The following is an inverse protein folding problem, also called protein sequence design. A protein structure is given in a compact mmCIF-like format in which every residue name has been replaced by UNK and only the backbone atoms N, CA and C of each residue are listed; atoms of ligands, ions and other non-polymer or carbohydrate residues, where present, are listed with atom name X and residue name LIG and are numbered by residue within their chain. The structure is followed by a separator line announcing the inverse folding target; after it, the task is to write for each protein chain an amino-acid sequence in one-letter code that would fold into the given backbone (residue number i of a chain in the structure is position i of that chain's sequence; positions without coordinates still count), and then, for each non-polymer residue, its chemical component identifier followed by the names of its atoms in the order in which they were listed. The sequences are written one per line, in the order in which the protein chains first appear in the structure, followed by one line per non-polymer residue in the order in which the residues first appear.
data_IF_483390193795
#
_entry.id   IF_483390193795
#
_cell.length_a   1.000
_cell.length_b   1.000
_cell.length_c   1.000
_cell.angle_alpha   90.00
_cell.angle_beta   90.00
_cell.angle_gamma   90.00
#
_symmetry.space_group_name_H-M   'P 1'
#
loop_
_entity.id
_entity.type
_entity.pdbx_description
1 polymer ?
#
# COMPACT_ATOMS: atom_id res chain seq x y z
N UNK A 1 -19.78 -24.19 -2.42
CA UNK A 1 -18.25 -23.42 -1.69
C UNK A 1 -17.65 -22.59 -3.29
N UNK A 2 -18.66 -20.93 -3.14
CA UNK A 2 -18.17 -20.02 -4.14
C UNK A 2 -16.29 -20.05 -4.01
N UNK A 3 -15.23 -20.47 -5.71
CA UNK A 3 -14.09 -20.15 -5.27
C UNK A 3 -13.33 -18.93 -4.89
N UNK A 4 -12.34 -18.80 -3.88
CA UNK A 4 -12.42 -17.75 -2.83
C UNK A 4 -11.18 -17.22 -4.15
N UNK A 5 -11.83 -16.12 -5.07
CA UNK A 5 -10.70 -15.43 -6.08
C UNK A 5 -10.41 -14.18 -6.27
N UNK A 6 -8.94 -14.32 -6.48
CA UNK A 6 -8.37 -12.43 -6.74
C UNK A 6 -9.01 -11.72 -7.59
N UNK A 7 -9.15 -12.57 -8.54
CA UNK A 7 -9.45 -12.17 -10.36
C UNK A 7 -10.67 -10.83 -10.23
N UNK A 8 -10.04 -9.54 -10.96
CA UNK A 8 -10.58 -8.16 -10.51
C UNK A 8 -9.88 -7.53 -9.26
N UNK A 9 -8.96 -7.96 -8.41
CA UNK A 9 -8.88 -7.61 -7.36
C UNK A 9 -7.37 -7.01 -7.25
N UNK A 10 -6.78 -7.88 -7.85
CA UNK A 10 -5.32 -8.41 -8.02
C UNK A 10 -5.04 -7.33 -9.17
N UNK A 11 -3.84 -6.36 -8.44
CA UNK A 11 -2.19 -5.64 -9.05
C UNK A 11 -1.00 -6.37 -8.82
N UNK A 12 -0.42 -5.34 -10.28
CA UNK A 12 1.16 -5.76 -9.88
C UNK A 12 1.75 -4.07 -9.43
N UNK A 13 2.78 -4.21 -8.72
CA UNK A 13 3.52 -2.90 -8.18
C UNK A 13 4.44 -2.60 -9.56
N UNK A 14 4.53 -1.56 -10.44
CA UNK A 14 5.65 -1.13 -11.89
C UNK A 14 7.33 -1.24 -11.21
N UNK A 15 7.30 -1.83 -9.68
CA UNK A 15 8.65 -2.05 -9.03
C UNK A 15 9.27 -3.01 -9.87
N UNK A 16 8.51 -3.94 -10.10
CA UNK A 16 8.94 -4.91 -11.43
C UNK A 16 8.87 -4.19 -12.65
N UNK A 17 9.95 -5.14 -13.58
CA UNK A 17 9.69 -4.11 -14.79
C UNK A 17 9.52 -4.89 -15.83
N UNK A 18 8.57 -6.09 -15.76
CA UNK A 18 7.78 -6.94 -16.56
C UNK A 18 6.10 -6.68 -16.26
N UNK A 19 6.04 -6.07 -15.40
CA UNK A 19 4.76 -6.04 -14.52
C UNK A 19 3.91 -5.41 -15.98
N UNK A 20 3.78 -4.99 -16.89
CA UNK A 20 3.00 -4.32 -18.01
C UNK A 20 2.78 -5.90 -18.45
N UNK A 21 3.48 -6.58 -18.93
CA UNK A 21 3.41 -7.56 -19.84
C UNK A 21 3.08 -9.25 -18.95
N UNK A 22 3.18 -8.60 -17.46
CA UNK A 22 2.64 -9.53 -16.45
C UNK A 22 0.58 -9.44 -16.34
N UNK A 23 1.05 -8.11 -16.34
CA UNK A 23 -0.61 -7.31 -16.14
C UNK A 23 -1.46 -7.42 -17.36
N UNK A 24 -0.94 -7.64 -18.52
CA UNK A 24 -1.44 -7.95 -19.20
C UNK A 24 -2.10 -9.48 -19.78
N UNK A 25 -0.78 -10.24 -19.52
CA UNK A 25 -1.03 -11.71 -19.74
C UNK A 25 -1.89 -12.56 -18.39
N UNK A 26 -1.86 -11.86 -17.46
CA UNK A 26 -2.91 -12.81 -16.25
C UNK A 26 -4.48 -11.58 -15.87
N UNK A 27 -4.60 -10.32 -16.51
CA UNK A 27 -5.73 -10.10 -16.37
C UNK A 27 -5.91 -8.95 -15.42
N UNK A 28 -4.72 -8.70 -14.59
CA UNK A 28 -4.61 -7.94 -13.62
C UNK A 28 -4.62 -6.25 -13.30
N UNK A 29 -4.65 -5.78 -12.54
CA UNK A 29 -4.43 -3.76 -12.66
C UNK A 29 -2.94 -4.31 -12.09
N UNK A 30 -2.36 -2.57 -12.42
CA UNK A 30 -1.00 -2.12 -11.86
C UNK A 30 -1.15 -1.41 -10.50
N UNK A 31 -0.51 -0.81 -9.49
CA UNK A 31 -0.09 -0.16 -9.04
C UNK A 31 1.55 0.56 -9.18
N UNK A 32 1.35 2.08 -9.45
CA UNK A 32 1.96 2.89 -10.10
C UNK A 32 2.96 3.56 -8.89
N UNK A 33 4.45 2.69 -9.34
CA UNK A 33 5.29 3.11 -7.67
C UNK A 33 6.59 4.04 -8.50
N UNK A 34 6.30 4.32 -10.11
CA UNK A 34 7.29 5.39 -10.16
C UNK A 34 7.70 6.50 -9.47
N UNK A 35 6.77 6.84 -8.99
CA UNK A 35 6.62 8.32 -7.97
C UNK A 35 6.89 8.02 -6.58
N UNK A 36 6.98 6.74 -6.28
CA UNK A 36 7.31 6.82 -4.80
C UNK A 36 8.52 7.04 -4.11
N UNK A 37 9.98 7.31 -5.11
CA UNK A 37 10.44 8.53 -5.09
C UNK A 37 9.95 10.29 -5.54
N UNK A 38 10.21 10.63 -4.63
CA UNK A 38 9.68 12.56 -4.83
C UNK A 38 10.83 13.26 -4.87
N UNK A 39 12.07 12.42 -5.57
CA UNK A 39 13.36 13.04 -6.62
C UNK A 39 11.97 12.74 -8.04
N UNK A 40 11.56 11.83 -8.37
CA UNK A 40 10.80 11.82 -9.83
C UNK A 40 9.15 12.92 -10.06
N UNK A 41 9.27 13.65 -8.62
CA UNK A 41 8.31 14.49 -9.28
C UNK A 41 8.45 15.70 -9.62
N UNK A 42 10.43 16.21 -9.73
CA UNK A 42 11.06 17.43 -9.66
C UNK A 42 12.06 16.56 -11.06
N UNK A 43 12.39 15.85 -11.14
CA UNK A 43 13.53 15.65 -12.29
C UNK A 43 13.17 14.90 -13.21
N UNK A 44 12.88 14.92 -14.36
CA UNK A 44 12.16 13.96 -15.37
C UNK A 44 10.88 13.88 -15.31
N UNK A 45 9.89 14.70 -15.01
CA UNK A 45 8.58 14.26 -14.53
C UNK A 45 7.63 13.72 -15.52
N UNK A 46 8.00 14.24 -16.80
CA UNK A 46 7.08 14.67 -17.76
C UNK A 46 8.03 12.90 -18.43
N UNK A 47 8.67 12.71 -18.42
CA UNK A 47 9.57 11.37 -19.25
C UNK A 47 8.72 10.35 -18.17
N UNK A 48 8.68 10.64 -16.97
CA UNK A 48 7.84 9.65 -15.78
C UNK A 48 6.37 9.46 -15.89
N UNK A 49 6.04 10.34 -16.20
CA UNK A 49 4.75 9.92 -16.99
C UNK A 49 3.90 9.67 -17.97
N UNK A 50 5.32 10.22 -19.28
CA UNK A 50 4.95 9.24 -20.36
C UNK A 50 4.87 7.98 -20.01
N UNK A 51 5.76 7.30 -19.77
CA UNK A 51 6.47 6.19 -18.92
C UNK A 51 4.90 5.43 -18.42
N UNK A 52 4.41 6.07 -17.27
CA UNK A 52 2.84 5.74 -16.58
C UNK A 52 2.35 5.74 -17.79
N UNK A 53 2.16 6.36 -18.85
CA UNK A 53 1.01 6.52 -19.71
C UNK A 53 1.29 5.06 -20.52
N UNK A 54 2.48 4.67 -20.79
CA UNK A 54 2.31 3.71 -21.76
C UNK A 54 2.40 2.06 -21.35
N UNK A 55 2.49 2.23 -19.85
CA UNK A 55 2.50 1.04 -19.55
C UNK A 55 0.78 0.44 -18.56
N UNK A 56 0.34 1.60 -18.61
CA UNK A 56 -1.21 1.49 -17.98
C UNK A 56 -1.82 1.34 -19.32
N UNK A 57 -1.59 1.17 -20.65
CA UNK A 57 -2.56 1.20 -21.71
C UNK A 57 -3.64 -0.09 -21.58
N UNK A 58 -2.48 -1.21 -21.08
CA UNK A 58 -2.94 -2.59 -21.51
C UNK A 58 -3.89 -3.00 -20.11
N UNK A 59 -4.11 -2.31 -19.24
CA UNK A 59 -4.78 -2.82 -17.57
C UNK A 59 -5.53 -1.66 -17.43
N UNK A 60 -6.81 -2.59 -16.19
CA UNK A 60 -7.96 -1.63 -16.33
C UNK A 60 -8.23 -1.37 -14.83
N UNK A 61 -7.57 -1.17 -14.04
CA UNK A 61 -7.54 -1.10 -12.71
C UNK A 61 -5.80 -0.65 -12.13
N UNK A 62 -6.20 0.43 -11.31
CA UNK A 62 -5.00 1.20 -10.76
C UNK A 62 -4.89 1.37 -9.44
N UNK A 63 -3.83 1.51 -8.67
CA UNK A 63 -3.51 2.07 -7.56
C UNK A 63 -2.13 2.82 -7.81
N UNK A 64 -1.84 4.01 -7.07
CA UNK A 64 -0.65 4.96 -6.93
C UNK A 64 -0.09 4.83 -5.41
N UNK A 65 1.16 4.84 -5.57
CA UNK A 65 2.25 4.60 -4.79
C UNK A 65 2.96 6.01 -4.21
N UNK A 66 2.19 6.41 -3.15
CA UNK A 66 2.54 7.72 -2.91
C UNK A 66 4.23 7.87 -2.49
N UNK A 67 5.20 9.21 -2.58
CA UNK A 67 6.38 8.95 -2.30
C UNK A 67 6.43 8.82 -0.90
N UNK A 68 7.30 8.33 -0.06
CA UNK A 68 7.24 7.67 1.35
C UNK A 68 8.64 8.37 1.93
N UNK A 69 10.01 8.24 1.09
CA UNK A 69 11.46 8.51 1.76
C UNK A 69 11.52 10.00 2.31
N UNK A 70 11.75 10.18 3.82
CA UNK A 70 11.90 11.14 4.59
C UNK A 70 10.19 11.78 5.13
N UNK A 71 9.18 11.48 4.19
CA UNK A 71 8.09 11.97 4.82
C UNK A 71 7.54 11.58 5.66
N UNK A 72 6.47 12.50 6.49
CA UNK A 72 6.52 11.91 7.93
C UNK A 72 5.24 12.72 8.25
N UNK A 73 3.75 12.32 8.04
CA UNK A 73 2.98 13.13 8.21
C UNK A 73 2.98 13.22 10.07
N UNK A 74 3.56 12.53 11.01
CA UNK A 74 3.46 12.62 12.54
C UNK A 74 4.34 13.07 12.64
N UNK A 75 5.51 13.84 12.03
CA UNK A 75 7.10 14.54 12.39
C UNK A 75 6.94 15.19 13.36
N UNK A 76 7.68 15.50 14.42
CA UNK A 76 7.71 16.63 15.18
C UNK A 76 8.07 17.24 14.92
N UNK A 77 8.98 17.84 14.08
CA UNK A 77 9.58 19.14 12.95
C UNK A 77 8.16 19.60 11.86
N UNK A 78 7.41 20.80 12.10
CA UNK A 78 6.41 21.38 11.45
C UNK A 78 6.64 21.73 10.12
N UNK A 79 8.33 21.92 9.63
CA UNK A 79 8.99 22.30 8.16
C UNK A 79 8.85 20.58 7.30
N UNK A 80 8.88 19.55 8.33
CA UNK A 80 8.65 18.23 7.73
C UNK A 80 7.21 17.91 7.65
N UNK A 81 6.70 18.07 8.34
CA UNK A 81 4.68 18.05 7.82
C UNK A 81 4.42 18.48 6.71
N UNK A 82 5.10 20.12 6.88
CA UNK A 82 4.76 20.98 5.14
C UNK A 82 5.07 19.80 4.39
N UNK A 83 6.42 20.10 3.94
CA UNK A 83 7.16 19.17 3.18
C UNK A 83 6.03 17.84 3.04
N UNK A 84 5.45 17.08 4.09
CA UNK A 84 5.14 15.65 3.59
C UNK A 84 3.58 16.24 2.94
N UNK A 85 2.90 16.97 3.46
CA UNK A 85 1.88 17.57 2.69
C UNK A 85 2.27 18.36 1.50
N UNK A 86 2.96 19.21 1.14
CA UNK A 86 3.24 19.28 -0.56
C UNK A 86 3.17 18.10 -1.29
N UNK A 87 4.14 17.02 -0.93
CA UNK A 87 4.26 15.99 -1.32
C UNK A 87 3.45 14.90 -1.58
N UNK A 88 2.84 15.14 -0.63
CA UNK A 88 1.76 14.11 -0.87
C UNK A 88 0.54 14.90 -1.65
N UNK A 89 0.22 16.11 -1.71
CA UNK A 89 -0.87 17.12 -2.48
C UNK A 89 -0.16 17.01 -4.12
N UNK A 90 0.90 17.44 -4.10
CA UNK A 90 1.79 16.85 -5.36
C UNK A 90 1.48 15.66 -6.27
N UNK A 91 2.09 14.08 -5.35
CA UNK A 91 1.76 13.30 -6.11
C UNK A 91 0.43 12.74 -6.32
N UNK A 92 -0.81 13.13 -5.14
CA UNK A 92 -2.35 12.71 -5.27
C UNK A 92 -2.76 13.74 -6.66
N UNK A 93 -2.84 14.53 -6.69
CA UNK A 93 -2.82 15.47 -8.12
C UNK A 93 -1.90 14.98 -9.52
N UNK A 94 -1.17 14.40 -9.17
CA UNK A 94 -0.65 13.59 -10.63
C UNK A 94 -1.04 12.20 -11.04
N UNK A 95 -1.32 12.00 -9.57
CA UNK A 95 -2.38 10.63 -10.15
C UNK A 95 -3.80 10.25 -10.67
N UNK A 96 -4.53 11.76 -10.12
CA UNK A 96 -5.51 12.40 -10.90
C UNK A 96 -5.44 12.89 -12.43
N UNK A 97 -4.38 13.17 -12.60
CA UNK A 97 -3.97 13.22 -14.24
C UNK A 97 -3.99 12.28 -14.43
N UNK A 98 -3.59 10.79 -14.45
CA UNK A 98 -3.50 9.93 -14.62
C UNK A 98 -4.62 8.43 -14.53
N UNK A 99 -5.87 9.45 -14.06
CA UNK A 99 -7.26 8.66 -13.87
C UNK A 99 -7.16 7.63 -12.83
N UNK A 100 -5.79 7.94 -12.01
CA UNK A 100 -6.30 6.88 -10.95
C UNK A 100 -6.38 8.13 -9.35
N UNK A 101 -7.16 7.36 -8.44
CA UNK A 101 -7.89 8.02 -7.35
C UNK A 101 -8.28 7.25 -6.36
N UNK A 102 -7.00 6.08 -6.28
CA UNK A 102 -6.44 5.18 -4.73
C UNK A 102 -5.07 5.57 -5.08
N UNK A 103 -5.06 5.77 -3.55
CA UNK A 103 -3.31 5.79 -3.23
C UNK A 103 -3.03 5.52 -2.14
N UNK A 104 -1.96 4.92 -2.13
CA UNK A 104 -1.38 3.77 -0.42
C UNK A 104 -0.05 5.40 -0.41
N UNK A 105 -0.08 5.35 0.90
CA UNK A 105 0.83 6.21 1.80
C UNK A 105 1.38 5.81 2.77
N UNK A 106 2.46 5.82 3.26
CA UNK A 106 3.36 5.14 4.15
C UNK A 106 2.64 6.00 5.85
N UNK A 107 2.56 4.92 6.44
CA UNK A 107 1.91 5.74 7.98
C UNK A 107 3.49 6.60 8.39
N UNK A 108 4.75 6.10 8.51
CA UNK A 108 5.57 7.09 8.90
C UNK A 108 5.91 6.95 10.18
N UNK A 109 5.83 5.82 11.03
CA UNK A 109 5.96 5.50 12.51
C UNK A 109 7.56 5.11 12.49
N UNK A 110 8.50 5.60 13.11
CA UNK A 110 9.75 5.07 13.72
C UNK A 110 10.21 4.79 14.90
N UNK A 111 10.10 3.38 15.32
CA UNK A 111 10.30 2.88 16.64
C UNK A 111 11.38 3.63 17.58
N UNK A 112 10.85 3.79 18.44
CA UNK A 112 12.16 4.36 19.30
C UNK A 112 12.19 6.27 19.20
N UNK A 113 11.48 6.64 18.66
CA UNK A 113 11.45 7.66 17.78
C UNK A 113 10.38 8.47 18.39
N UNK A 114 9.23 7.37 18.37
CA UNK A 114 8.16 8.30 18.62
C UNK A 114 7.17 7.27 19.69
N UNK A 115 6.54 7.95 20.51
CA UNK A 115 5.71 7.36 21.42
C UNK A 115 4.40 7.03 20.82
N UNK A 116 3.40 6.15 21.02
CA UNK A 116 2.24 5.71 20.37
C UNK A 116 0.90 6.24 20.29
N UNK A 117 1.16 7.45 21.52
CA UNK A 117 -0.04 8.17 21.42
C UNK A 117 0.34 9.31 20.87
N UNK A 118 1.45 10.06 20.61
CA UNK A 118 1.98 11.06 19.88
C UNK A 118 1.86 10.72 18.36
N UNK A 119 1.79 9.77 17.80
CA UNK A 119 1.89 9.07 16.39
C UNK A 119 0.61 9.19 16.00
N UNK A 120 -0.62 8.46 16.71
CA UNK A 120 -1.47 8.65 16.46
C UNK A 120 -2.21 10.52 16.52
N UNK A 121 -1.83 10.84 18.05
CA UNK A 121 -2.88 12.36 18.02
C UNK A 121 -2.31 13.51 16.10
N UNK A 122 -0.59 13.30 16.42
CA UNK A 122 0.05 14.30 15.17
C UNK A 122 -0.42 13.65 13.81
N UNK A 123 -0.35 12.13 13.48
CA UNK A 123 -0.78 11.34 12.21
C UNK A 123 -2.56 12.44 12.26
N UNK A 124 -3.52 12.05 12.95
CA UNK A 124 -4.86 12.62 13.23
C UNK A 124 -5.37 13.86 12.79
N UNK A 125 -3.96 14.43 13.36
CA UNK A 125 -4.43 16.18 12.91
C UNK A 125 -3.93 16.66 11.42
N UNK A 126 -2.94 16.26 11.27
CA UNK A 126 -2.55 15.85 9.44
C UNK A 126 -3.42 16.25 8.53
N UNK A 127 -4.46 14.31 8.69
CA UNK A 127 -5.17 14.32 7.77
C UNK A 127 -6.36 14.57 8.19
N UNK A 128 -6.77 15.38 9.23
CA UNK A 128 -7.49 15.92 9.18
C UNK A 128 -7.77 17.64 8.80
N UNK A 129 -6.51 17.95 8.17
CA UNK A 129 -5.89 19.39 8.20
C UNK A 129 -5.71 18.84 6.03
N UNK A 130 -5.47 17.64 5.73
CA UNK A 130 -4.92 17.78 4.33
C UNK A 130 -6.53 17.11 3.62
N UNK A 131 -7.00 16.35 4.07
CA UNK A 131 -8.14 15.42 3.43
C UNK A 131 -9.52 16.39 2.87
N UNK A 132 -9.75 17.92 3.52
CA UNK A 132 -10.56 18.91 3.06
C UNK A 132 -10.65 19.35 1.71
N UNK A 133 -8.41 19.35 1.45
CA UNK A 133 -7.89 19.97 0.70
C UNK A 133 -7.82 18.80 -0.64
N UNK A 134 -8.28 17.58 -0.66
CA UNK A 134 -8.34 16.63 -1.50
C UNK A 134 -9.81 16.50 -2.41
N UNK A 135 -9.56 15.85 -3.52
CA UNK A 135 -11.16 15.53 -4.21
C UNK A 135 -11.71 14.36 -3.40
N UNK A 136 -13.33 14.59 -3.40
CA UNK A 136 -13.93 13.50 -2.94
C UNK A 136 -14.04 12.39 -3.26
N UNK A 137 -13.70 12.04 -4.24
CA UNK A 137 -13.63 10.83 -4.99
C UNK A 137 -12.20 10.19 -4.78
N UNK A 138 -11.16 11.09 -4.01
CA UNK A 138 -9.78 10.21 -3.88
C UNK A 138 -9.88 9.39 -2.85
N UNK A 139 -9.55 8.05 -2.51
CA UNK A 139 -9.40 6.97 -1.56
C UNK A 139 -7.41 6.82 -1.02
N UNK A 140 -7.51 6.80 0.24
CA UNK A 140 -5.75 6.95 0.35
C UNK A 140 -5.76 5.71 1.86
N UNK A 141 -4.75 4.98 1.10
CA UNK A 141 -5.18 3.32 1.77
C UNK A 141 -3.60 3.75 3.13
N UNK A 142 -3.62 3.73 4.27
CA UNK A 142 -2.40 4.02 5.22
C UNK A 142 -1.97 3.03 5.57
N UNK A 143 -0.48 2.26 5.00
CA UNK A 143 0.53 1.45 4.79
C UNK A 143 0.85 1.29 6.17
N UNK A 144 0.95 0.08 6.40
CA UNK A 144 2.02 -0.32 7.97
C UNK A 144 3.30 -0.45 7.87
N UNK A 145 4.75 0.30 8.57
CA UNK A 145 5.70 0.09 7.61
C UNK A 145 6.73 -0.66 8.93
N UNK A 146 6.41 0.01 9.86
CA UNK A 146 7.18 -0.09 11.19
C UNK A 146 6.53 -0.24 12.25
N UNK A 147 5.52 -0.35 12.37
CA UNK A 147 4.40 -0.26 13.72
C UNK A 147 4.53 -1.85 14.42
N UNK A 148 4.30 -2.01 15.80
CA UNK A 148 4.58 -3.18 16.24
C UNK A 148 3.37 -3.71 15.96
N UNK A 149 2.10 -3.54 15.54
CA UNK A 149 0.61 -4.07 15.77
C UNK A 149 -0.50 -2.83 14.91
N UNK A 150 -1.54 -3.39 14.50
CA UNK A 150 -2.59 -2.85 13.69
C UNK A 150 -2.94 -1.30 14.64
N UNK A 151 -2.93 -1.66 15.85
CA UNK A 151 -3.80 -0.54 16.76
C UNK A 151 -3.54 0.87 16.67
N UNK A 152 -2.49 1.23 16.25
CA UNK A 152 -1.98 2.92 15.83
C UNK A 152 -2.62 3.27 14.76
N UNK A 153 -2.23 2.61 13.85
CA UNK A 153 -2.84 2.83 12.66
C UNK A 153 -5.24 2.68 12.37
N UNK A 154 -5.50 1.89 13.42
CA UNK A 154 -6.53 2.04 13.63
C UNK A 154 -7.26 3.14 13.93
N UNK A 155 -6.52 3.45 15.22
CA UNK A 155 -6.50 4.55 15.99
C UNK A 155 -6.81 5.74 14.93
N UNK A 156 -6.01 5.76 14.20
CA UNK A 156 -5.70 6.79 13.04
C UNK A 156 -6.99 7.04 12.69
N UNK A 157 -7.46 5.94 11.99
CA UNK A 157 -8.21 6.01 10.90
C UNK A 157 -9.84 6.43 11.85
N UNK A 158 -9.50 5.62 12.78
CA UNK A 158 -11.05 6.23 13.31
C UNK A 158 -11.12 7.75 14.42
N UNK A 159 -9.59 8.00 14.22
CA UNK A 159 -10.05 9.46 14.86
C UNK A 159 -9.92 10.45 14.10
N UNK A 160 -9.50 10.52 12.45
CA UNK A 160 -9.54 11.13 11.63
C UNK A 160 -11.47 10.92 11.09
N UNK A 161 -11.64 10.10 10.89
CA UNK A 161 -13.02 9.66 11.18
C UNK A 161 -13.51 9.91 9.70
N UNK A 162 -13.30 9.93 8.31
CA UNK A 162 -13.35 9.81 7.36
C UNK A 162 -13.18 8.94 6.07
N UNK A 163 -14.75 8.34 5.43
CA UNK A 163 -14.39 7.27 4.53
C UNK A 163 -13.47 6.94 3.49
N UNK A 164 -13.11 8.49 3.20
CA UNK A 164 -11.25 8.48 2.08
C UNK A 164 -10.11 8.03 2.86
N UNK A 165 -10.05 7.98 3.81
CA UNK A 165 -9.15 7.59 4.58
C UNK A 165 -9.08 5.75 5.23
N UNK A 166 -8.44 5.00 4.61
CA UNK A 166 -8.56 3.40 5.05
C UNK A 166 -7.50 2.94 5.89
N UNK A 167 -6.96 1.60 5.30
CA UNK A 167 -5.67 0.77 5.94
C UNK A 167 -5.10 0.47 4.27
N UNK A 168 -3.86 -0.05 4.35
CA UNK A 168 -3.23 -1.19 3.28
C UNK A 168 -2.59 -1.83 4.69
N UNK A 169 -2.98 -3.13 4.07
CA UNK A 169 -1.45 -4.11 5.28
C UNK A 169 -0.77 -4.64 4.22
N UNK A 170 0.39 -4.09 4.38
CA UNK A 170 1.45 -4.79 3.75
C UNK A 170 1.76 -5.73 4.61
N UNK A 171 2.12 -7.24 4.23
CA UNK A 171 2.05 -8.69 5.10
C UNK A 171 3.25 -9.25 5.07
N UNK A 172 4.53 -8.33 4.92
CA UNK A 172 5.46 -8.68 4.45
C UNK A 172 6.22 -7.80 5.83
N UNK A 173 5.66 -6.58 5.73
CA UNK A 173 5.93 -5.71 6.61
C UNK A 173 5.41 -5.66 8.50
N UNK A 174 4.23 -6.17 8.20
CA UNK A 174 3.60 -7.17 9.66
C UNK A 174 4.75 -8.13 10.03
N UNK A 175 5.52 -9.00 8.86
CA UNK A 175 6.18 -10.24 9.43
C UNK A 175 8.21 -9.60 9.64
N UNK A 176 8.53 -8.31 9.50
CA UNK A 176 9.94 -7.97 9.49
C UNK A 176 9.98 -7.96 11.24
N UNK A 177 10.95 -7.83 11.38
CA UNK A 177 11.69 -7.84 12.88
C UNK A 177 10.81 -6.18 13.84
N UNK A 178 10.30 -5.50 13.11
CA UNK A 178 10.03 -4.50 14.10
C UNK A 178 8.86 -4.79 13.94
N UNK A 179 7.64 -5.21 13.65
CA UNK A 179 6.20 -5.83 14.28
C UNK A 179 6.31 -6.78 15.06
N UNK A 180 5.32 -6.75 16.26
CA UNK A 180 5.45 -7.54 17.41
C UNK A 180 4.17 -8.19 17.33
N UNK A 181 3.28 -8.19 16.58
CA UNK A 181 1.97 -9.28 15.84
C UNK A 181 2.62 -10.04 14.72
N UNK A 182 1.74 -11.47 14.84
CA UNK A 182 1.98 -12.09 14.00
C UNK A 182 1.21 -11.89 12.55
N UNK A 183 1.65 -11.61 10.98
CA UNK A 183 0.91 -10.90 10.37
C UNK A 183 -0.85 -11.63 9.96
N UNK A 184 -0.88 -12.66 10.22
CA UNK A 184 -2.25 -13.47 10.62
C UNK A 184 -3.46 -12.46 11.64
N UNK A 185 -2.91 -11.80 12.42
CA UNK A 185 -3.70 -11.40 13.23
C UNK A 185 -3.82 -9.42 13.37
N UNK A 186 -3.33 -8.95 12.31
CA UNK A 186 -3.69 -7.79 11.66
C UNK A 186 -5.15 -7.90 11.03
N UNK A 187 -5.30 -8.76 10.12
CA UNK A 187 -6.36 -9.07 9.54
C UNK A 187 -7.89 -8.61 9.82
N UNK A 188 -7.88 -9.31 11.22
CA UNK A 188 -9.29 -8.90 11.96
C UNK A 188 -9.77 -7.39 12.67
N UNK A 189 -8.55 -7.12 13.20
CA UNK A 189 -8.59 -5.54 14.18
C UNK A 189 -8.59 -4.44 12.72
N UNK A 190 -8.05 -4.92 11.72
CA UNK A 190 -7.96 -4.33 10.76
C UNK A 190 -8.98 -3.81 9.60
N UNK A 191 -9.89 -5.04 9.70
CA UNK A 191 -11.16 -5.61 8.68
C UNK A 191 -12.27 -4.29 7.78
N UNK A 192 -12.71 -3.59 9.15
CA UNK A 192 -13.53 -2.61 9.07
C UNK A 192 -13.04 -1.33 8.32
N UNK A 193 -11.27 -1.44 8.12
CA UNK A 193 -10.97 -0.11 7.29
C UNK A 193 -10.21 -0.92 6.52
N UNK A 194 -10.20 -1.91 5.83
CA UNK A 194 -9.19 -2.11 5.36
C UNK A 194 -9.33 -2.32 3.68
N UNK A 195 -9.22 -1.21 2.55
CA UNK A 195 -8.60 -1.18 1.50
C UNK A 195 -7.93 -2.11 0.36
N UNK A 196 -6.89 -2.24 1.04
CA UNK A 196 -5.30 -2.57 0.18
C UNK A 196 -5.00 -3.73 0.73
N UNK A 197 -4.03 -4.36 0.18
CA UNK A 197 -3.32 -5.14 0.90
C UNK A 197 -2.00 -5.26 0.28
N UNK A 198 -0.43 -5.03 0.39
CA UNK A 198 0.32 -5.40 0.16
C UNK A 198 0.95 -7.28 0.01
N UNK A 199 1.19 -7.37 -1.01
CA UNK A 199 1.37 -9.19 -0.98
C UNK A 199 3.24 -9.35 -0.96
N UNK A 200 3.89 -9.38 -0.44
CA UNK A 200 5.44 -10.31 -0.39
C UNK A 200 5.32 -11.32 0.83
N UNK A 201 6.45 -12.08 0.72
CA UNK A 201 7.19 -12.92 1.65
C UNK A 201 8.62 -12.48 2.10
N UNK A 202 8.82 -12.92 3.11
CA UNK A 202 10.05 -12.76 3.48
C UNK A 202 10.79 -13.40 4.44
N UNK A 203 11.87 -13.26 5.44
CA UNK A 203 12.42 -14.10 6.43
C UNK A 203 12.14 -14.21 7.95
N UNK A 204 11.15 -13.15 8.17
CA UNK A 204 10.73 -12.98 9.20
C UNK A 204 11.57 -11.97 10.01
N UNK A 205 12.86 -10.94 9.01
CA UNK A 205 13.29 -10.33 9.62
C UNK A 205 13.86 -9.06 8.77
N UNK A 206 13.99 -9.06 7.79
CA UNK A 206 14.46 -8.17 6.62
C UNK A 206 12.80 -8.28 5.30
N UNK A 207 13.17 -6.87 5.08
CA UNK A 207 12.09 -6.61 3.77
C UNK A 207 12.40 -7.10 3.09
N UNK A 208 12.12 -8.37 2.44
CA UNK A 208 12.92 -9.16 1.02
C UNK A 208 12.23 -8.98 -0.13
N UNK A 209 11.00 -8.86 -0.07
CA UNK A 209 10.24 -8.88 -0.92
C UNK A 209 10.04 -9.63 -1.88
N UNK A 210 10.46 -11.00 -1.38
CA UNK A 210 10.44 -12.13 -1.97
C UNK A 210 9.31 -12.86 -2.61
N UNK A 211 8.68 -13.44 -3.56
CA UNK A 211 7.86 -14.29 -3.75
C UNK A 211 6.73 -14.83 -2.87
N UNK A 212 5.52 -15.34 -2.79
CA UNK A 212 4.53 -15.22 -2.42
C UNK A 212 4.79 -16.76 -1.59
N UNK A 213 5.38 -17.42 -2.07
CA UNK A 213 6.08 -18.94 -1.85
C UNK A 213 7.33 -19.42 -1.64
N UNK A 214 7.60 -18.42 -1.28
CA UNK A 214 9.10 -18.33 -0.32
C UNK A 214 9.55 -16.96 1.15
N UNK A 215 9.24 -17.72 1.81
CA UNK A 215 9.26 -17.26 3.11
C UNK A 215 8.76 -17.51 4.18
N UNK A 216 8.75 -17.04 5.41
CA UNK A 216 8.35 -17.68 6.66
C UNK A 216 7.03 -17.08 7.21
N UNK A 217 5.96 -16.43 5.78
CA UNK A 217 4.54 -16.43 5.72
C UNK A 217 3.73 -17.81 5.52
N UNK A 218 2.50 -17.93 6.20
CA UNK A 218 2.11 -18.98 5.63
C UNK A 218 0.86 -18.47 4.60
N UNK A 219 1.25 -17.90 3.58
CA UNK A 219 0.36 -17.37 2.95
C UNK A 219 -0.74 -17.52 2.01
N UNK A 220 -0.89 -19.18 2.17
CA UNK A 220 -1.83 -19.62 2.09
C UNK A 220 -3.55 -19.39 2.95
N UNK A 221 -2.47 -19.79 4.49
CA UNK A 221 -3.45 -19.50 5.25
C UNK A 221 -3.60 -18.04 5.66
N UNK A 222 -2.76 -16.63 5.18
CA UNK A 222 -3.22 -15.74 5.24
C UNK A 222 -4.28 -15.06 4.14
N UNK A 223 -3.90 -15.66 3.01
CA UNK A 223 -5.08 -15.24 1.60
C UNK A 223 -6.75 -16.17 1.88
N UNK A 224 -6.67 -17.14 2.73
CA UNK A 224 -7.67 -17.23 3.03
C UNK A 224 -8.55 -16.71 4.26
N UNK A 225 -7.61 -16.11 5.17
CA UNK A 225 -8.42 -15.26 5.98
C UNK A 225 -8.43 -13.79 5.79
N UNK A 226 -8.19 -13.09 4.62
CA UNK A 226 -8.14 -12.13 3.80
C UNK A 226 -9.76 -12.22 3.20
N UNK A 227 -9.66 -13.02 2.40
CA UNK A 227 -10.72 -13.17 1.55
C UNK A 227 -12.00 -13.59 2.20
N UNK A 228 -12.24 -13.88 3.02
CA UNK A 228 -13.17 -14.18 4.24
C UNK A 228 -13.25 -12.94 4.83
N UNK A 229 -12.55 -12.03 5.56
CA UNK A 229 -12.68 -11.41 6.21
C UNK A 229 -12.53 -9.77 5.69
N UNK A 230 -12.15 -9.82 4.67
CA UNK A 230 -11.92 -8.65 3.79
C UNK A 230 -12.71 -8.87 2.30
N UNK A 231 -13.86 -9.05 1.84
CA UNK A 231 -14.14 -9.17 0.73
C UNK A 231 -14.02 -8.08 -0.41
N UNK A 232 -13.68 -7.13 0.25
CA UNK A 232 -13.88 -5.53 -0.74
C UNK A 232 -12.20 -5.44 -0.87
N UNK A 233 -11.26 -5.93 -0.19
CA UNK A 233 -9.89 -5.65 0.09
C UNK A 233 -9.21 -5.76 -1.65
N UNK A 234 -8.62 -5.05 -2.13
CA UNK A 234 -7.84 -5.18 -3.29
C UNK A 234 -6.58 -5.72 -2.82
N UNK A 235 -5.58 -6.41 -3.52
CA UNK A 235 -4.19 -6.72 -3.78
C UNK A 235 -3.06 -6.14 -4.48
N UNK A 236 -1.88 -5.89 -4.14
CA UNK A 236 -0.40 -5.59 -5.01
C UNK A 236 0.27 -6.67 -4.72
N UNK A 237 0.64 -7.60 -5.45
CA UNK A 237 2.21 -8.26 -5.68
C UNK A 237 3.17 -7.05 -5.47
N UNK A 238 4.04 -6.91 -4.76
CA UNK A 238 4.99 -5.95 -4.23
C UNK A 238 6.19 -6.71 -4.41
N UNK A 239 6.78 -7.69 -5.36
CA UNK A 239 7.99 -8.58 -5.56
C UNK A 239 8.47 -7.52 -6.92
N UNK A 240 9.97 -7.26 -7.14
CA UNK A 240 10.91 -7.04 -8.13
C UNK A 240 10.69 -8.18 -9.57
N UNK A 241 10.13 -9.56 -8.79
CA UNK A 241 9.70 -10.11 -9.93
C UNK A 241 8.80 -11.03 -9.55
N UNK A 242 7.14 -10.74 -10.26
CA UNK A 242 6.05 -10.75 -9.59
C UNK A 242 5.54 -12.31 -10.33
N UNK A 243 6.31 -12.66 -11.22
CA UNK A 243 5.89 -13.87 -12.38
C UNK A 243 5.82 -15.25 -11.64
N UNK A 244 6.63 -15.52 -10.26
CA UNK A 244 6.41 -16.67 -9.88
C UNK A 244 5.84 -16.41 -8.44
N UNK A 245 4.99 -15.55 -8.21
CA UNK A 245 4.36 -15.12 -7.06
C UNK A 245 2.92 -15.39 -7.95
N UNK A 246 2.84 -14.95 -9.34
CA UNK A 246 1.46 -15.20 -10.00
C UNK A 246 1.18 -16.65 -10.19
N UNK A 247 2.45 -17.46 -10.46
CA UNK A 247 1.99 -18.69 -11.02
C UNK A 247 1.72 -19.53 -9.77
N UNK A 248 2.39 -19.26 -8.47
CA UNK A 248 1.96 -19.31 -7.12
C UNK A 248 0.83 -19.44 -7.00
N UNK A 249 -0.16 -18.07 -7.20
CA UNK A 249 -1.25 -17.65 -6.74
C UNK A 249 -2.52 -18.84 -7.72
N UNK A 250 -1.71 -18.93 -9.31
CA UNK A 250 -2.86 -19.71 -10.18
C UNK A 250 -2.91 -21.20 -9.49
N UNK A 251 -1.53 -21.63 -8.93
CA UNK A 251 -1.46 -23.22 -9.06
C UNK A 251 -2.44 -23.37 -7.17
N UNK A 252 -2.70 -22.52 -6.77
CA UNK A 252 -3.34 -22.42 -5.22
C UNK A 252 -4.72 -21.55 -5.25
N UNK A 253 -5.28 -21.70 -6.83
CA UNK A 253 -6.70 -21.58 -7.08
C UNK A 253 -7.27 -20.28 -6.86
N UNK A 254 -6.04 -18.95 -6.50
CA UNK A 254 -6.42 -17.92 -6.55
C UNK A 254 -6.67 -17.09 -7.42
N UNK A 255 -6.04 -17.66 -8.75
CA UNK A 255 -6.42 -16.77 -9.99
C UNK A 255 -6.99 -17.35 -11.17
#
# INVERSE_FOLDING_TARGET
MERRSMRGKLHISTIDADSESLARRYGVGLEIAEFCWAHNLDIDRESHIATCREIMQDASSFWFHAPFAELAACSIDPKVRTITAERYMESITLAAELGINRIVVHGGFIPKVYYPEYYVEASVRFWKELLPRLSKNVLIALENVMEPGPETLIQIVQGVNDERLGLCLDVGHANCGYSKTPPENWIEPMAPFLMHVHLHNNNGVDDLHAHLGCGTIDMKRLLDRLLLSCPKATYTIENQHSYDSLVWLKENGYL
#
